data_IF_674793270712
#
_entry.id   IF_674793270712
#
_cell.length_a   1.000
_cell.length_b   1.000
_cell.length_c   1.000
_cell.angle_alpha   90.00
_cell.angle_beta   90.00
_cell.angle_gamma   90.00
#
_symmetry.space_group_name_H-M   'P 1'
#
loop_
_entity.id
_entity.type
_entity.pdbx_description
1 polymer ?
#
# COMPACT_ATOMS: atom_id res chain seq x y z
N UNK A 1 -7.28 -11.79 -25.20
CA UNK A 1 -5.87 -12.17 -25.42
C UNK A 1 -5.20 -10.97 -27.09
N UNK A 2 -4.61 -10.28 -26.54
CA UNK A 2 -4.06 -9.75 -28.00
C UNK A 2 -3.49 -8.20 -27.63
N UNK A 3 -2.38 -8.64 -27.02
CA UNK A 3 -1.20 -7.23 -27.27
C UNK A 3 -0.14 -7.92 -26.96
N UNK A 4 0.86 -7.71 -27.90
CA UNK A 4 2.50 -7.92 -28.00
C UNK A 4 3.07 -7.33 -26.06
N UNK A 5 3.22 -8.42 -25.53
CA UNK A 5 3.21 -8.16 -23.78
C UNK A 5 4.90 -7.84 -24.30
N UNK A 6 5.59 -6.85 -23.41
CA UNK A 6 6.98 -6.52 -23.79
C UNK A 6 7.72 -7.99 -22.93
N UNK A 7 9.30 -8.44 -23.60
CA UNK A 7 9.81 -9.10 -23.11
C UNK A 7 9.55 -8.87 -21.61
N UNK A 8 9.59 -8.54 -20.22
CA UNK A 8 9.79 -7.90 -19.10
C UNK A 8 8.46 -7.09 -18.43
N UNK A 9 7.67 -7.89 -17.74
CA UNK A 9 6.55 -7.09 -17.40
C UNK A 9 6.22 -8.06 -15.90
N UNK A 10 5.57 -7.42 -15.22
CA UNK A 10 4.73 -7.90 -14.02
C UNK A 10 3.06 -7.76 -14.42
N UNK A 11 2.98 -8.62 -14.07
CA UNK A 11 1.34 -9.20 -13.73
C UNK A 11 0.49 -9.76 -12.79
N UNK A 12 -0.20 -8.84 -12.11
CA UNK A 12 -1.24 -8.74 -11.04
C UNK A 12 -2.40 -9.36 -11.73
N UNK A 13 -2.67 -11.04 -11.23
CA UNK A 13 -3.79 -11.69 -11.25
C UNK A 13 -4.70 -11.16 -9.98
N UNK A 14 -5.57 -10.27 -10.27
CA UNK A 14 -6.70 -10.08 -8.70
C UNK A 14 -7.24 -10.91 -8.13
N UNK A 15 -8.17 -11.57 -8.93
CA UNK A 15 -8.92 -13.11 -8.42
C UNK A 15 -8.05 -13.81 -7.89
N UNK A 16 -6.71 -14.04 -8.60
CA UNK A 16 -6.11 -15.87 -8.41
C UNK A 16 -5.01 -14.55 -6.77
N UNK A 17 -4.98 -13.82 -6.80
CA UNK A 17 -4.12 -13.01 -5.94
C UNK A 17 -2.88 -13.37 -6.40
N UNK A 18 -2.38 -13.28 -6.92
CA UNK A 18 -0.98 -13.36 -7.67
C UNK A 18 -0.57 -12.64 -8.50
N UNK A 19 0.68 -12.08 -8.14
CA UNK A 19 1.74 -11.32 -8.66
C UNK A 19 2.78 -11.97 -9.62
N UNK A 20 3.38 -12.15 -10.97
CA UNK A 20 3.61 -12.80 -11.53
C UNK A 20 4.71 -11.83 -12.16
N UNK A 21 6.47 -12.33 -12.04
CA UNK A 21 7.18 -11.44 -13.02
C UNK A 21 8.01 -11.97 -14.28
N UNK A 22 7.74 -12.27 -15.47
CA UNK A 22 8.03 -11.87 -16.53
C UNK A 22 8.97 -12.04 -17.43
N UNK A 23 9.94 -12.96 -17.79
CA UNK A 23 11.30 -12.51 -18.59
C UNK A 23 10.61 -13.67 -20.10
N UNK A 24 10.73 -13.14 -21.32
CA UNK A 24 10.45 -13.47 -22.66
C UNK A 24 9.51 -14.66 -22.20
N UNK A 25 8.11 -14.09 -21.92
CA UNK A 25 7.43 -15.09 -21.81
C UNK A 25 7.64 -16.10 -20.32
N UNK A 26 8.58 -16.33 -20.10
CA UNK A 26 8.50 -17.12 -18.70
C UNK A 26 8.13 -16.87 -17.51
N UNK A 27 7.15 -17.24 -16.63
CA UNK A 27 7.49 -16.67 -15.20
C UNK A 27 8.78 -16.92 -14.37
N UNK A 28 9.51 -16.22 -14.15
CA UNK A 28 10.71 -16.20 -13.15
C UNK A 28 10.47 -15.91 -12.09
N UNK A 29 9.27 -15.40 -11.14
CA UNK A 29 8.89 -15.00 -9.94
C UNK A 29 7.66 -15.09 -10.14
N UNK A 30 6.84 -15.43 -8.64
CA UNK A 30 5.66 -15.23 -8.16
C UNK A 30 5.51 -15.32 -6.79
N UNK A 31 4.77 -14.29 -6.52
CA UNK A 31 5.00 -13.79 -4.94
C UNK A 31 2.77 -13.11 -4.67
N UNK A 32 2.39 -13.81 -3.32
CA UNK A 32 0.97 -13.65 -3.11
C UNK A 32 0.86 -12.21 -2.77
N UNK A 33 -0.25 -11.67 -3.06
CA UNK A 33 -0.49 -10.35 -2.95
C UNK A 33 -2.30 -10.59 -2.03
N UNK A 34 -2.32 -9.27 -1.49
CA UNK A 34 -3.23 -8.66 -0.91
C UNK A 34 -4.12 -7.58 -1.93
N UNK A 35 -5.33 -7.77 -2.23
CA UNK A 35 -5.49 -7.17 -2.92
C UNK A 35 -7.26 -6.01 -2.71
N UNK A 36 -7.37 -4.87 -2.82
CA UNK A 36 -8.79 -4.42 -2.59
C UNK A 36 -10.03 -4.68 -2.92
N UNK A 37 -10.87 -4.50 -1.33
CA UNK A 37 -11.65 -4.80 -0.73
C UNK A 37 -12.89 -5.07 -2.43
N UNK A 38 -13.72 -5.58 -1.96
CA UNK A 38 -15.28 -5.22 -3.45
C UNK A 38 -15.67 -3.96 -3.29
N UNK A 39 -15.23 -3.11 -1.54
CA UNK A 39 -15.80 -1.36 -1.84
C UNK A 39 -14.70 -0.83 -2.38
N UNK A 40 -13.54 -1.23 -1.49
CA UNK A 40 -12.52 -0.11 -2.78
C UNK A 40 -11.37 -1.18 -3.59
N UNK A 41 -11.94 -1.05 -4.66
CA UNK A 41 -11.32 -2.35 -5.40
C UNK A 41 -10.14 -1.78 -6.21
N UNK A 42 -9.03 -2.46 -6.26
CA UNK A 42 -8.22 -2.43 -7.28
C UNK A 42 -7.94 -2.36 -8.70
N UNK A 43 -8.04 -0.74 -9.19
CA UNK A 43 -8.26 -0.75 -10.52
C UNK A 43 -7.56 -1.54 -11.33
N UNK A 44 -8.15 -1.71 -12.06
CA UNK A 44 -7.50 -2.60 -13.46
C UNK A 44 -6.52 -1.20 -14.19
N UNK A 45 -5.38 -1.36 -14.44
CA UNK A 45 -4.62 -0.71 -15.40
C UNK A 45 -3.55 -1.02 -15.81
N UNK A 46 -2.60 -0.20 -16.62
CA UNK A 46 -0.94 -0.71 -17.55
C UNK A 46 -0.13 0.60 -17.03
N UNK A 47 0.76 0.24 -16.36
CA UNK A 47 1.53 1.51 -15.98
C UNK A 47 2.83 0.45 -16.12
N UNK A 48 3.87 1.57 -15.11
CA UNK A 48 5.44 1.34 -15.34
C UNK A 48 5.62 1.02 -14.05
N UNK A 49 6.48 0.09 -13.34
CA UNK A 49 7.68 0.89 -12.05
C UNK A 49 8.39 1.33 -12.25
N UNK A 50 8.38 2.70 -11.59
CA UNK A 50 9.56 3.91 -12.06
C UNK A 50 10.65 3.98 -10.67
N UNK A 51 10.32 3.64 -9.64
CA UNK A 51 11.32 3.35 -8.97
C UNK A 51 10.53 2.48 -7.06
N UNK A 52 11.40 2.19 -6.54
CA UNK A 52 10.64 1.60 -4.98
C UNK A 52 11.55 2.15 -3.98
N UNK A 53 10.83 2.79 -2.84
CA UNK A 53 11.90 3.34 -1.70
C UNK A 53 11.39 2.16 -0.38
N UNK A 54 12.58 2.04 0.38
CA UNK A 54 12.69 1.49 1.60
C UNK A 54 12.47 2.39 2.74
N UNK A 55 11.51 1.58 4.39
CA UNK A 55 11.85 2.30 5.25
C UNK A 55 10.48 3.32 5.24
N UNK A 56 9.58 3.40 4.16
CA UNK A 56 8.83 4.52 3.75
C UNK A 56 8.05 5.05 5.11
N UNK A 57 7.83 6.17 5.57
CA UNK A 57 6.92 6.77 5.95
C UNK A 57 5.41 6.86 5.45
N UNK A 58 4.91 6.81 6.00
CA UNK A 58 3.35 6.15 5.84
C UNK A 58 2.12 7.63 5.92
N UNK A 59 2.03 8.47 5.09
CA UNK A 59 0.93 9.27 4.84
C UNK A 59 -0.56 8.79 4.63
N UNK A 60 -1.18 8.45 5.93
CA UNK A 60 -2.39 8.26 6.53
C UNK A 60 -3.64 9.15 5.50
N UNK A 61 -4.26 8.33 4.41
CA UNK A 61 -5.42 8.90 3.50
C UNK A 61 -6.59 9.58 4.36
N UNK A 62 -7.16 10.31 4.33
CA UNK A 62 -7.97 11.33 5.12
C UNK A 62 -9.55 10.35 5.08
N UNK A 63 -9.26 9.17 4.64
CA UNK A 63 -10.82 8.13 4.75
C UNK A 63 -10.27 7.62 5.99
N UNK A 64 -8.78 6.71 5.54
CA UNK A 64 -8.66 5.75 7.10
C UNK A 64 -8.44 6.70 8.11
N UNK A 65 -8.17 7.98 8.21
CA UNK A 65 -7.64 8.56 9.38
C UNK A 65 -9.01 9.10 9.94
N UNK A 66 -10.21 8.85 9.45
CA UNK A 66 -11.60 9.48 9.58
C UNK A 66 -12.01 8.27 10.42
N UNK A 67 -12.08 7.19 9.37
CA UNK A 67 -13.02 6.28 9.77
C UNK A 67 -12.57 4.97 10.70
N UNK A 68 -11.26 4.59 10.52
CA UNK A 68 -10.47 3.93 11.39
C UNK A 68 -9.75 4.37 12.22
N UNK A 69 -8.98 5.78 11.76
CA UNK A 69 -7.80 5.73 13.19
C UNK A 69 -8.34 6.26 14.09
N UNK A 70 -9.42 7.63 14.05
CA UNK A 70 -10.01 8.23 14.88
C UNK A 70 -10.79 7.25 16.53
N UNK A 71 -11.69 6.21 15.50
CA UNK A 71 -12.16 5.32 16.16
C UNK A 71 -11.64 5.06 17.40
N UNK A 72 -10.40 4.64 17.33
CA UNK A 72 -9.31 3.80 17.96
C UNK A 72 -8.47 4.64 18.70
N UNK A 73 -8.41 6.22 18.54
CA UNK A 73 -7.53 7.02 19.53
C UNK A 73 -9.01 7.22 20.37
N UNK A 74 -10.79 7.68 20.34
CA UNK A 74 -11.27 7.50 20.78
C UNK A 74 -11.51 6.36 22.31
N UNK A 75 -11.38 5.67 21.79
CA UNK A 75 -11.53 4.14 22.51
C UNK A 75 -10.31 4.52 23.40
N UNK A 76 -9.24 4.75 22.81
CA UNK A 76 -7.42 4.55 23.79
C UNK A 76 -6.61 5.82 23.55
N UNK A 77 -6.67 6.92 23.92
CA UNK A 77 -5.72 7.93 23.82
C UNK A 77 -4.59 7.39 23.63
N UNK A 78 -3.62 7.08 24.03
CA UNK A 78 -2.70 6.28 23.73
C UNK A 78 -2.41 5.78 22.67
N UNK A 79 -3.10 5.27 21.86
CA UNK A 79 -3.06 4.50 20.55
C UNK A 79 -1.90 5.22 19.34
N UNK A 80 -2.17 6.17 19.57
CA UNK A 80 -1.19 6.68 18.44
C UNK A 80 0.38 6.75 18.76
N UNK A 81 0.64 7.61 19.94
CA UNK A 81 2.11 7.11 20.17
C UNK A 81 2.22 5.72 20.35
N UNK A 82 1.69 4.57 20.70
CA UNK A 82 2.17 3.26 20.84
C UNK A 82 2.87 2.67 19.06
N UNK A 83 1.73 2.92 18.32
CA UNK A 83 1.87 2.95 16.60
C UNK A 83 2.38 3.88 15.71
N UNK A 84 3.26 5.29 16.40
CA UNK A 84 3.88 5.53 15.75
C UNK A 84 3.72 7.27 15.01
N UNK A 85 2.51 6.98 15.38
CA UNK A 85 1.58 8.36 14.69
C UNK A 85 2.42 9.70 14.93
N UNK A 86 2.12 10.83 13.70
CA UNK A 86 2.57 12.07 14.12
C UNK A 86 1.26 12.68 14.03
N UNK A 87 0.51 14.08 14.52
CA UNK A 87 0.00 14.66 14.00
C UNK A 87 0.24 15.60 13.55
N UNK A 88 -0.34 16.21 12.28
CA UNK A 88 -0.13 17.57 11.42
C UNK A 88 -1.80 17.89 11.65
N UNK A 89 -1.67 19.29 11.09
CA UNK A 89 -3.41 20.32 10.39
C UNK A 89 -3.24 19.95 9.04
N UNK A 90 -4.00 21.12 8.72
CA UNK A 90 -3.96 21.18 6.90
C UNK A 90 -2.65 21.97 6.33
N UNK A 91 -2.04 22.22 7.11
CA UNK A 91 -1.10 23.06 6.51
C UNK A 91 0.49 22.45 6.76
N UNK A 92 0.38 20.92 7.60
CA UNK A 92 1.24 20.55 7.92
C UNK A 92 2.27 20.39 8.66
N UNK A 93 1.79 21.77 9.39
CA UNK A 93 2.32 22.38 11.20
C UNK A 93 2.25 20.39 11.74
N UNK A 94 2.92 20.52 12.96
CA UNK A 94 3.25 19.47 13.10
C UNK A 94 1.93 20.44 14.70
N UNK A 95 0.76 19.61 15.08
CA UNK A 95 0.17 19.57 15.86
C UNK A 95 0.56 18.94 17.52
N UNK A 96 0.58 19.23 18.23
CA UNK A 96 0.12 18.57 20.08
C UNK A 96 -1.27 19.14 21.07
N UNK A 97 -1.33 17.76 21.63
CA UNK A 97 -2.75 18.26 23.12
C UNK A 97 -3.91 18.61 22.21
N UNK A 98 -4.38 17.37 20.71
CA UNK A 98 -5.61 17.72 20.56
C UNK A 98 -6.42 17.19 21.19
N UNK A 99 -7.32 17.86 21.55
CA UNK A 99 -8.71 17.12 22.39
C UNK A 99 -9.79 16.06 21.35
N UNK A 100 -8.97 14.91 21.52
CA UNK A 100 -9.69 14.03 20.86
C UNK A 100 -11.64 13.92 20.66
N UNK A 101 -12.23 14.40 21.92
CA UNK A 101 -13.37 14.22 22.38
C UNK A 101 -14.08 15.32 21.49
N UNK A 102 -13.67 15.98 21.33
CA UNK A 102 -14.57 17.23 20.35
C UNK A 102 -14.03 17.18 19.10
N UNK A 103 -13.16 15.81 18.47
CA UNK A 103 -13.14 15.48 16.66
C UNK A 103 -13.53 14.43 16.53
N UNK A 104 -15.01 14.77 15.61
CA UNK A 104 -16.02 14.05 15.11
C UNK A 104 -15.27 13.70 13.14
N UNK A 105 -15.81 12.38 12.58
CA UNK A 105 -15.60 12.55 10.96
C UNK A 105 -16.12 14.05 10.62
N UNK A 106 -16.79 14.37 11.08
CA UNK A 106 -17.83 15.81 10.33
C UNK A 106 -16.35 16.76 10.45
N UNK A 107 -16.07 17.30 11.26
CA UNK A 107 -14.91 18.38 11.74
C UNK A 107 -13.33 17.86 11.77
N UNK A 108 -13.04 16.41 11.12
CA UNK A 108 -12.12 16.28 10.90
C UNK A 108 -10.92 17.15 9.72
N UNK A 109 -9.93 17.63 10.70
CA UNK A 109 -9.19 18.54 9.69
C UNK A 109 -7.44 18.01 10.04
N UNK A 110 -7.64 16.90 10.05
CA UNK A 110 -6.32 16.63 10.76
C UNK A 110 -5.42 15.84 9.63
N UNK A 111 -4.18 15.69 9.93
CA UNK A 111 -3.59 14.52 8.89
C UNK A 111 -2.60 13.67 9.79
N UNK A 112 -2.22 12.62 9.76
CA UNK A 112 -1.90 10.96 10.12
C UNK A 112 -0.13 11.04 9.13
N UNK A 113 0.49 10.72 9.91
CA UNK A 113 1.98 10.22 9.28
C UNK A 113 2.29 9.24 10.52
N UNK A 114 2.13 7.91 9.99
CA UNK A 114 3.33 6.85 10.54
C UNK A 114 4.43 7.04 10.15
N UNK A 115 5.23 6.81 11.17
CA UNK A 115 6.93 6.50 11.37
C UNK A 115 7.48 5.21 10.76
N UNK A 116 8.34 5.41 10.12
CA UNK A 116 8.87 3.86 9.61
C UNK A 116 9.01 3.05 10.75
N UNK A 117 9.39 1.73 10.47
CA UNK A 117 9.54 1.20 11.48
C UNK A 117 8.65 -0.65 11.50
N UNK A 118 8.88 -1.44 12.37
CA UNK A 118 8.21 -2.79 11.96
C UNK A 118 6.55 -2.42 12.13
N UNK A 119 6.25 -1.71 13.33
CA UNK A 119 4.70 -1.32 13.34
C UNK A 119 3.73 -0.79 12.07
N UNK A 120 5.12 -0.21 11.17
CA UNK A 120 4.24 0.92 10.22
C UNK A 120 3.36 -0.14 9.34
N UNK A 121 2.36 0.11 8.82
CA UNK A 121 0.94 -0.22 7.30
C UNK A 121 1.61 -0.46 6.41
N UNK A 122 2.39 0.02 6.02
CA UNK A 122 3.15 0.27 4.45
C UNK A 122 4.25 -0.83 4.75
N UNK A 123 4.61 -1.48 5.77
CA UNK A 123 5.38 -2.11 5.58
C UNK A 123 7.31 -1.49 5.41
N UNK A 124 8.14 -2.22 4.96
CA UNK A 124 9.40 -1.71 4.47
C UNK A 124 9.48 -1.66 3.17
N UNK A 125 8.57 -2.00 1.84
CA UNK A 125 9.07 -0.94 0.57
C UNK A 125 8.10 -0.80 -0.06
N UNK A 126 7.65 0.17 -1.04
CA UNK A 126 7.09 0.77 -1.46
C UNK A 126 7.58 0.84 -2.71
N UNK A 127 6.98 0.45 -3.89
CA UNK A 127 7.01 0.72 -5.34
C UNK A 127 6.14 1.39 -5.56
N UNK A 128 6.63 2.36 -7.24
CA UNK A 128 5.69 3.55 -7.53
C UNK A 128 5.38 2.98 -8.83
N UNK A 129 4.32 3.54 -9.36
CA UNK A 129 3.80 3.82 -10.62
C UNK A 129 2.66 4.42 -10.66
N UNK A 130 2.34 4.71 -12.33
CA UNK A 130 1.03 5.98 -12.46
C UNK A 130 0.24 5.52 -11.98
N UNK A 131 -0.88 5.41 -11.28
CA UNK A 131 -1.85 5.10 -11.36
C UNK A 131 -3.35 6.11 -11.38
N UNK A 132 -2.90 7.17 -12.28
CA UNK A 132 -3.85 7.99 -12.43
C UNK A 132 -4.15 8.93 -10.98
N UNK A 133 -5.61 9.14 -11.14
CA UNK A 133 -6.33 9.76 -9.79
C UNK A 133 -6.49 8.61 -8.83
N UNK A 134 -6.19 7.10 -8.56
CA UNK A 134 -6.85 6.12 -7.72
C UNK A 134 -5.74 6.37 -6.70
N UNK A 135 -4.07 6.69 -6.76
CA UNK A 135 -3.07 6.54 -5.50
C UNK A 135 -2.68 5.65 -5.16
N UNK A 136 -2.65 4.29 -6.34
CA UNK A 136 -2.54 3.07 -6.26
C UNK A 136 -1.18 2.74 -5.65
N UNK A 137 -0.52 1.85 -4.83
CA UNK A 137 0.72 1.45 -5.39
C UNK A 137 0.49 0.12 -4.56
N UNK A 138 2.00 -1.04 -4.88
CA UNK A 138 2.25 -1.67 -4.32
C UNK A 138 3.24 -1.58 -3.28
N UNK A 139 2.89 -2.19 -2.17
CA UNK A 139 3.52 -1.62 -1.15
C UNK A 139 3.81 -3.60 0.27
N UNK A 140 4.94 -3.34 0.89
CA UNK A 140 4.66 -4.11 1.72
C UNK A 140 3.52 -4.24 3.15
N UNK A 141 3.45 -4.76 3.85
CA UNK A 141 2.11 -4.28 5.21
C UNK A 141 3.11 -5.17 6.29
N UNK A 142 2.70 -4.56 7.34
CA UNK A 142 2.97 -5.26 8.75
C UNK A 142 1.73 -6.22 8.89
N UNK A 143 0.89 -6.22 8.73
CA UNK A 143 -0.43 -7.58 8.31
C UNK A 143 0.07 -8.14 7.35
N UNK A 144 1.28 -9.17 7.87
CA UNK A 144 1.27 -11.04 7.14
C UNK A 144 0.22 -12.03 7.23
N UNK A 145 -0.73 -12.14 8.38
CA UNK A 145 -1.15 -12.97 8.44
C UNK A 145 -2.71 -13.06 7.24
N UNK A 146 -2.49 -11.70 6.44
CA UNK A 146 -3.64 -11.98 5.50
C UNK A 146 -3.21 -12.84 4.01
N UNK A 147 -1.97 -13.30 3.85
CA UNK A 147 -1.05 -13.45 3.07
C UNK A 147 -1.60 -15.50 3.20
N UNK A 148 -2.19 -15.82 4.34
CA UNK A 148 -2.23 -16.84 4.54
C UNK A 148 -3.96 -17.28 4.22
N UNK A 149 -4.61 -16.83 4.19
CA UNK A 149 -6.36 -16.60 3.59
C UNK A 149 -6.33 -17.21 2.49
N UNK A 150 -7.48 -17.49 2.33
CA UNK A 150 -7.72 -18.03 0.76
C UNK A 150 -8.51 -17.09 -0.35
N UNK A 151 -9.36 -15.94 0.72
CA UNK A 151 -9.78 -14.63 -0.09
C UNK A 151 -8.88 -13.33 0.52
N UNK A 152 -8.18 -13.51 -0.30
CA UNK A 152 -7.10 -11.95 -0.23
C UNK A 152 -7.96 -10.40 -0.45
N UNK A 153 -9.12 -10.21 -0.35
CA UNK A 153 -8.96 -8.87 -1.03
C UNK A 153 -9.95 -8.20 0.52
N UNK A 154 -8.30 -7.66 1.12
CA UNK A 154 -8.56 -6.61 2.47
C UNK A 154 -7.80 -5.81 2.56
N UNK A 155 -7.61 -4.88 1.63
CA UNK A 155 -7.08 -3.71 1.01
C UNK A 155 -7.90 -2.55 1.16
N UNK A 156 -7.45 -1.33 1.16
CA UNK A 156 -8.07 0.08 0.54
C UNK A 156 -7.44 0.61 -1.09
N UNK A 157 -7.23 -1.07 -1.82
CA UNK A 157 -7.27 -0.91 -3.41
C UNK A 157 -5.76 -1.44 -3.44
N UNK A 158 -4.74 -0.29 -2.96
CA UNK A 158 -3.16 -1.02 -2.63
C UNK A 158 -3.22 -2.46 -3.06
N UNK A 159 -2.20 -2.63 -3.59
CA UNK A 159 -1.46 -4.02 -3.89
C UNK A 159 -0.61 -4.49 -2.60
N UNK A 160 -1.21 -5.13 -1.62
CA UNK A 160 -0.16 -5.63 -0.61
C UNK A 160 0.50 -7.01 -0.87
N UNK A 161 2.52 -6.97 -1.07
CA UNK A 161 2.85 -7.94 -1.15
C UNK A 161 3.46 -8.84 -0.12
N UNK A 162 3.80 -9.95 -0.43
CA UNK A 162 3.96 -10.95 0.51
C UNK A 162 5.72 -10.78 1.09
N UNK A 163 6.41 -10.74 -0.50
CA UNK A 163 7.53 -10.90 0.10
C UNK A 163 8.42 -9.37 -1.15
N UNK A 164 8.13 -8.81 -0.30
CA UNK A 164 9.00 -7.18 -1.13
C UNK A 164 10.38 -7.24 -1.41
N UNK A 165 11.18 -7.63 -0.78
CA UNK A 165 12.72 -7.53 -0.54
C UNK A 165 12.95 -8.30 -2.51
N UNK A 166 12.39 -9.64 -2.26
CA UNK A 166 12.77 -10.25 -3.51
C UNK A 166 11.55 -10.27 -4.63
N UNK A 167 10.69 -9.33 -4.34
CA UNK A 167 10.19 -8.53 -5.27
C UNK A 167 11.03 -7.45 -6.17
N UNK A 168 11.63 -6.45 -5.44
CA UNK A 168 12.25 -5.47 -5.46
C UNK A 168 13.86 -5.55 -6.39
N UNK A 169 14.49 -6.93 -5.67
CA UNK A 169 15.38 -7.75 -5.97
C UNK A 169 15.34 -8.02 -7.50
N UNK A 170 13.96 -8.98 -7.54
CA UNK A 170 13.60 -9.45 -9.24
C UNK A 170 13.83 -8.03 -10.12
N UNK A 171 13.07 -7.27 -9.70
CA UNK A 171 13.19 -6.19 -10.37
C UNK A 171 14.45 -5.40 -10.77
N UNK A 172 15.29 -5.30 -10.18
CA UNK A 172 16.84 -4.64 -10.29
C UNK A 172 17.65 -5.75 -10.88
N UNK A 173 17.52 -7.00 -10.83
CA UNK A 173 18.26 -8.09 -11.62
C UNK A 173 17.75 -8.16 -12.95
N UNK A 174 17.06 -7.40 -13.68
CA UNK A 174 16.97 -7.39 -15.15
C UNK A 174 16.84 -6.12 -15.41
N UNK A 175 18.12 -5.98 -15.81
CA UNK A 175 18.52 -4.38 -16.62
C UNK A 175 17.61 -3.93 -17.29
N UNK A 176 16.89 -3.20 -17.20
CA UNK A 176 15.95 -1.84 -17.47
C UNK A 176 14.30 -2.36 -17.17
N UNK A 177 13.68 -1.09 -17.01
CA UNK A 177 12.39 -0.71 -17.10
C UNK A 177 11.13 -1.91 -17.13
N UNK A 178 10.36 -2.03 -16.36
CA UNK A 178 9.92 -2.88 -16.14
C UNK A 178 7.99 -2.63 -15.74
N UNK A 179 7.32 -2.89 -17.20
CA UNK A 179 6.06 -2.51 -17.34
C UNK A 179 5.01 -3.22 -16.10
N UNK A 180 4.06 -2.40 -15.41
CA UNK A 180 3.08 -3.08 -14.29
C UNK A 180 1.59 -3.66 -15.19
N UNK A 181 1.00 -4.96 -15.20
CA UNK A 181 -0.02 -5.07 -15.86
C UNK A 181 -1.08 -5.82 -14.72
N UNK A 182 -2.00 -4.93 -14.32
CA UNK A 182 -3.06 -5.58 -13.35
C UNK A 182 -4.35 -6.06 -14.28
#
# INVERSE_FOLDING_TARGET
MGKNRPVRYVYVNLPAYKLRVFNKHMVKKVYDVVVGTPWTKTPLLNSEIEYFTTNPKWYVPLSISKNEILPRIKKDPNYLARHGYKVYDTESNPVSNVDWSKVTVNNFNLRFQQKPGNGNAMGRIKFYFDSGENNILIHDTNDKSKFSKDIRAYSHGCIRISNPVNFGASLVSLENLIQLIL
#
